data_IF_981498119930
#
_entry.id   IF_981498119930
#
_cell.length_a   1.000
_cell.length_b   1.000
_cell.length_c   1.000
_cell.angle_alpha   90.00
_cell.angle_beta   90.00
_cell.angle_gamma   90.00
#
_symmetry.space_group_name_H-M   'P 1'
#
loop_
_entity.id
_entity.type
_entity.pdbx_description
1 polymer ?
#
# COMPACT_ATOMS: atom_id res chain seq x y z
N UNK A 1 32.65 15.24 15.55
CA UNK A 1 32.53 13.80 16.31
C UNK A 1 31.46 13.69 16.79
N UNK A 2 30.53 12.90 17.01
CA UNK A 2 29.23 12.71 17.78
C UNK A 2 29.25 12.09 19.05
N UNK A 3 28.52 13.19 20.28
CA UNK A 3 29.02 13.26 21.03
C UNK A 3 27.73 12.40 22.06
N UNK A 4 27.70 11.67 22.66
CA UNK A 4 26.89 10.54 23.45
C UNK A 4 25.87 11.59 24.19
N UNK A 5 24.95 11.58 24.14
CA UNK A 5 24.24 12.82 25.42
C UNK A 5 22.87 11.79 25.88
N UNK A 6 22.60 11.72 26.95
CA UNK A 6 21.62 11.17 27.45
C UNK A 6 20.34 11.92 26.85
N UNK A 7 19.21 11.67 26.64
CA UNK A 7 17.71 12.17 26.06
C UNK A 7 16.66 11.83 26.55
N UNK A 8 16.39 12.32 27.99
CA UNK A 8 15.62 11.84 29.19
C UNK A 8 14.32 12.12 28.70
N UNK A 9 13.02 11.97 28.20
CA UNK A 9 11.46 12.10 28.32
C UNK A 9 10.69 11.56 29.37
N UNK A 10 9.64 12.46 29.26
CA UNK A 10 8.83 12.17 30.84
C UNK A 10 7.63 11.36 29.83
N UNK A 11 7.62 10.11 30.16
CA UNK A 11 6.62 9.42 29.43
C UNK A 11 5.05 10.03 30.04
N UNK A 12 3.50 9.73 29.82
CA UNK A 12 3.15 10.30 29.88
C UNK A 12 2.41 9.65 31.67
N UNK A 13 2.72 8.27 32.09
CA UNK A 13 3.13 7.98 33.16
C UNK A 13 3.61 8.46 34.34
N UNK A 14 4.37 10.24 33.96
CA UNK A 14 5.42 10.14 34.66
C UNK A 14 6.66 10.12 34.85
N UNK A 15 6.97 8.53 34.44
CA UNK A 15 8.60 7.56 34.23
C UNK A 15 9.41 8.80 33.34
N UNK A 16 10.33 8.59 34.00
CA UNK A 16 11.98 9.14 33.30
C UNK A 16 12.29 8.38 32.28
N UNK A 17 12.10 8.15 30.54
CA UNK A 17 12.45 7.20 29.78
C UNK A 17 14.07 7.54 28.85
N UNK A 18 15.22 7.18 28.90
CA UNK A 18 16.12 8.10 27.89
C UNK A 18 15.65 7.25 27.05
N UNK A 19 15.28 8.16 25.64
CA UNK A 19 15.02 7.82 24.55
C UNK A 19 16.30 7.41 23.51
N UNK A 20 17.06 6.96 22.84
CA UNK A 20 18.41 7.08 21.64
C UNK A 20 17.74 8.04 20.79
N UNK A 21 18.85 8.75 20.87
CA UNK A 21 18.85 10.46 19.42
C UNK A 21 19.83 9.33 18.65
N UNK A 22 19.56 8.44 17.70
CA UNK A 22 20.41 8.05 16.59
C UNK A 22 20.57 9.37 15.12
N UNK A 23 21.43 9.27 14.82
CA UNK A 23 21.68 10.54 13.74
C UNK A 23 20.97 9.70 12.57
N UNK A 24 20.63 8.55 12.43
CA UNK A 24 20.18 7.73 11.55
C UNK A 24 19.39 7.06 11.51
N UNK A 25 18.36 6.62 10.68
CA UNK A 25 17.52 4.96 10.97
C UNK A 25 17.48 5.11 9.66
N UNK A 26 18.06 3.69 9.17
CA UNK A 26 18.22 2.71 7.69
C UNK A 26 16.86 2.11 8.19
N UNK A 27 16.30 1.91 7.11
CA UNK A 27 14.86 1.09 7.18
C UNK A 27 14.86 0.10 5.55
N UNK A 28 15.07 -1.25 5.76
CA UNK A 28 14.71 -1.86 4.65
C UNK A 28 13.67 -2.56 4.07
N UNK A 29 12.86 -2.32 2.66
CA UNK A 29 11.95 -3.55 3.06
C UNK A 29 12.28 -5.10 3.12
N UNK A 30 11.54 -5.36 3.79
CA UNK A 30 11.74 -7.29 3.33
C UNK A 30 11.18 -7.69 3.26
N UNK A 31 9.66 -7.54 4.04
CA UNK A 31 8.35 -8.44 4.02
C UNK A 31 7.51 -7.23 3.11
N UNK A 32 7.32 -6.84 2.01
CA UNK A 32 7.08 -6.05 0.99
C UNK A 32 6.01 -7.02 0.11
N UNK A 33 5.31 -6.28 -0.69
CA UNK A 33 4.30 -6.97 -1.95
C UNK A 33 5.32 -6.98 -2.91
N UNK A 34 6.46 -6.82 -3.23
CA UNK A 34 7.80 -6.87 -4.09
C UNK A 34 8.95 -7.16 -3.76
N UNK A 35 9.37 -6.33 -2.44
CA UNK A 35 10.53 -6.35 -1.81
C UNK A 35 10.86 -7.85 -1.59
N UNK A 36 12.09 -8.67 -2.29
CA UNK A 36 11.97 -10.10 -1.87
C UNK A 36 10.87 -10.98 -1.99
N UNK A 37 10.38 -11.02 -3.06
CA UNK A 37 9.26 -11.90 -3.57
C UNK A 37 9.73 -12.51 -4.94
N UNK A 38 10.69 -13.28 -4.74
CA UNK A 38 11.61 -14.25 -5.94
C UNK A 38 10.12 -15.32 -6.38
N UNK A 39 9.07 -15.28 -5.96
CA UNK A 39 7.90 -16.22 -6.56
C UNK A 39 7.26 -14.98 -7.79
N UNK A 40 7.49 -14.07 -7.98
CA UNK A 40 7.19 -12.87 -8.72
C UNK A 40 8.14 -12.48 -9.36
N UNK A 41 9.46 -13.28 -9.81
CA UNK A 41 10.43 -12.63 -10.34
C UNK A 41 11.20 -12.01 -9.96
N UNK A 42 10.98 -10.81 -8.52
CA UNK A 42 11.92 -10.46 -8.03
C UNK A 42 13.20 -10.89 -7.18
N UNK A 43 14.23 -10.07 -7.22
CA UNK A 43 15.77 -10.29 -6.55
C UNK A 43 15.34 -10.49 -5.33
N UNK A 44 15.95 -11.36 -4.61
CA UNK A 44 15.94 -11.50 -3.32
C UNK A 44 16.44 -10.36 -2.42
N UNK A 45 15.61 -9.65 -1.34
CA UNK A 45 16.16 -9.16 -0.74
C UNK A 45 17.60 -9.29 0.30
N UNK A 46 19.04 -8.73 -0.07
CA UNK A 46 20.11 -9.17 1.09
C UNK A 46 19.86 -8.37 2.41
N UNK A 47 19.34 -8.96 3.10
CA UNK A 47 18.80 -8.62 4.79
C UNK A 47 19.92 -8.90 5.74
N UNK A 48 20.04 -10.08 5.16
CA UNK A 48 21.01 -10.67 6.51
C UNK A 48 22.55 -9.72 6.04
N UNK A 49 22.78 -9.59 4.67
CA UNK A 49 24.09 -8.50 4.70
C UNK A 49 23.80 -7.07 5.12
N UNK A 50 22.67 -6.72 5.50
CA UNK A 50 22.26 -4.99 6.18
C UNK A 50 22.60 -5.45 7.26
N UNK A 51 21.74 -6.53 8.35
CA UNK A 51 22.33 -6.88 9.52
C UNK A 51 23.71 -7.01 9.90
N UNK A 52 24.48 -7.92 8.95
CA UNK A 52 25.71 -7.98 9.38
C UNK A 52 26.99 -7.10 8.88
N UNK A 53 26.35 -5.62 7.91
CA UNK A 53 27.11 -4.71 8.04
C UNK A 53 26.83 -3.98 8.91
N UNK A 54 25.47 -3.61 9.55
CA UNK A 54 25.21 -3.21 10.35
C UNK A 54 25.77 -3.45 12.04
N UNK A 55 25.80 -4.54 12.38
CA UNK A 55 26.58 -4.96 13.18
C UNK A 55 28.10 -4.95 13.19
N UNK A 56 28.65 -5.44 12.08
CA UNK A 56 30.38 -5.33 11.95
C UNK A 56 30.87 -3.79 12.15
N UNK A 57 30.02 -2.40 11.85
CA UNK A 57 30.64 -1.41 11.68
C UNK A 57 30.31 -0.35 13.15
N UNK A 58 29.22 -1.72 14.12
CA UNK A 58 28.77 -0.98 15.57
C UNK A 58 28.06 0.31 15.47
N UNK A 59 27.06 0.11 14.05
CA UNK A 59 26.21 1.09 14.40
C UNK A 59 24.73 1.52 15.21
N UNK A 60 24.89 0.39 15.96
CA UNK A 60 23.55 0.58 16.47
C UNK A 60 22.88 1.40 17.65
N UNK A 61 24.16 2.42 17.53
CA UNK A 61 24.33 3.36 18.64
C UNK A 61 23.91 4.88 17.91
N UNK A 62 24.31 5.17 16.50
CA UNK A 62 24.13 5.98 15.88
C UNK A 62 22.63 6.11 14.45
N UNK A 63 23.50 5.16 14.65
CA UNK A 63 22.22 4.52 13.19
C UNK A 63 21.37 3.51 13.14
N UNK A 64 19.99 3.47 13.68
CA UNK A 64 19.25 2.37 14.00
C UNK A 64 19.23 1.58 12.83
N UNK A 65 18.99 0.35 12.47
CA UNK A 65 18.66 -0.66 11.50
C UNK A 65 17.04 -1.13 11.57
N UNK A 66 16.08 -1.05 10.67
CA UNK A 66 14.95 -1.63 10.51
C UNK A 66 14.77 -2.29 9.39
N UNK A 67 14.81 -4.08 9.37
CA UNK A 67 14.61 -4.65 8.61
C UNK A 67 12.77 -5.61 8.72
N UNK A 68 12.21 -5.18 7.81
CA UNK A 68 11.09 -5.93 7.76
C UNK A 68 9.73 -4.50 7.15
N UNK A 69 8.52 -5.03 6.84
CA UNK A 69 7.10 -3.68 6.65
C UNK A 69 7.40 -3.57 5.10
N UNK A 70 6.15 -3.16 4.64
CA UNK A 70 7.03 -2.15 3.16
C UNK A 70 6.78 -1.02 3.55
N UNK A 71 7.89 -0.18 2.98
CA UNK A 71 7.81 1.37 2.70
C UNK A 71 7.30 2.13 1.78
N UNK A 72 6.88 1.22 0.55
CA UNK A 72 6.11 1.87 -0.43
C UNK A 72 7.61 2.30 -1.09
N UNK A 73 7.39 3.43 -2.50
CA UNK A 73 6.73 3.07 -3.52
C UNK A 73 7.14 1.60 -4.12
N UNK A 74 5.95 0.89 -4.76
CA UNK A 74 6.43 -0.24 -4.99
C UNK A 74 6.76 -0.65 -6.49
N UNK A 75 6.68 0.56 -7.06
CA UNK A 75 7.43 0.21 -9.00
C UNK A 75 8.85 -0.43 -9.11
N UNK A 76 9.44 -0.06 -7.61
CA UNK A 76 10.86 -0.39 -7.64
C UNK A 76 11.23 -1.55 -6.87
N UNK A 77 11.68 -2.53 -7.07
CA UNK A 77 11.80 -3.63 -5.69
C UNK A 77 13.30 -3.47 -5.20
N UNK A 78 13.79 -4.14 -3.80
CA UNK A 78 14.18 -4.50 -3.02
C UNK A 78 14.63 -2.74 -2.46
N UNK A 79 13.42 -1.69 -1.89
CA UNK A 79 13.81 -0.84 -1.64
C UNK A 79 14.76 -0.47 -0.08
N UNK A 80 15.31 0.78 0.15
CA UNK A 80 15.74 0.99 1.75
C UNK A 80 15.44 2.87 1.40
N UNK A 81 15.39 2.63 2.81
CA UNK A 81 15.54 4.33 2.95
C UNK A 81 16.21 4.85 4.04
N UNK A 82 16.97 5.58 4.08
CA UNK A 82 18.15 6.13 5.03
C UNK A 82 17.44 7.86 5.46
N UNK A 83 16.93 7.53 6.63
CA UNK A 83 16.56 8.73 7.23
C UNK A 83 18.09 9.50 8.29
N UNK A 84 18.45 10.57 7.40
CA UNK A 84 19.81 10.69 8.93
C UNK A 84 19.45 12.49 8.97
N UNK A 85 19.82 13.11 9.71
CA UNK A 85 19.61 14.60 10.17
C UNK A 85 18.44 15.03 9.54
N UNK A 86 17.15 14.66 9.82
CA UNK A 86 15.79 14.59 9.18
C UNK A 86 15.70 14.60 7.42
N UNK A 87 17.16 13.98 6.70
CA UNK A 87 16.62 14.06 5.54
C UNK A 87 17.05 13.38 5.07
N UNK A 88 16.25 12.33 3.86
CA UNK A 88 15.74 11.26 3.76
C UNK A 88 16.60 10.86 2.52
N UNK A 89 17.11 9.81 1.77
CA UNK A 89 17.69 9.05 1.15
C UNK A 89 17.07 7.83 0.61
N UNK A 90 16.50 7.48 -0.79
CA UNK A 90 16.09 6.55 -1.26
C UNK A 90 16.95 5.59 -2.31
N UNK A 91 16.79 3.88 -1.81
CA UNK A 91 17.59 3.25 -2.79
C UNK A 91 16.47 2.49 -3.07
N UNK A 92 16.98 2.06 -4.48
CA UNK A 92 16.23 1.19 -5.07
C UNK A 92 17.28 -0.05 -5.74
N UNK A 93 16.45 -1.35 -5.85
CA UNK A 93 16.89 -2.57 -6.51
C UNK A 93 18.02 -2.73 -5.91
N UNK A 94 18.24 -2.91 -4.46
CA UNK A 94 19.20 -2.71 -3.81
C UNK A 94 19.46 -4.85 -3.61
N UNK A 95 19.83 -5.44 -4.43
CA UNK A 95 19.81 -7.01 -4.88
C UNK A 95 21.20 -7.67 -4.22
N UNK A 96 21.90 -7.02 -4.16
CA UNK A 96 23.41 -7.58 -4.09
C UNK A 96 24.01 -7.00 -2.68
N UNK A 97 24.80 -8.14 -2.21
CA UNK A 97 25.64 -7.31 -0.55
C UNK A 97 26.24 -6.57 -0.96
N UNK A 98 26.98 -6.34 -2.30
CA UNK A 98 27.95 -5.01 -2.92
C UNK A 98 27.05 -3.60 -2.42
N UNK A 99 26.21 -3.89 -3.05
CA UNK A 99 25.01 -2.39 -2.99
C UNK A 99 24.87 -2.14 -1.98
N UNK A 100 24.78 -2.95 -0.43
CA UNK A 100 24.64 -2.80 0.64
C UNK A 100 25.82 -2.31 1.39
N UNK A 101 27.11 -2.66 1.38
CA UNK A 101 27.98 -2.37 1.54
C UNK A 101 28.66 -0.64 1.08
N UNK A 102 27.81 -0.31 -0.13
CA UNK A 102 28.25 0.66 -0.42
C UNK A 102 27.29 1.91 -0.10
N UNK A 103 25.70 1.38 0.57
CA UNK A 103 25.25 2.12 1.59
C UNK A 103 25.81 2.52 2.72
N UNK A 104 26.64 1.65 3.53
CA UNK A 104 27.07 1.62 4.65
C UNK A 104 28.19 2.39 4.36
N UNK A 105 29.33 2.39 3.22
CA UNK A 105 29.84 3.39 2.79
C UNK A 105 29.92 4.99 3.09
N UNK A 106 28.77 5.17 2.24
CA UNK A 106 27.96 6.12 1.81
C UNK A 106 27.85 6.46 3.42
N UNK A 107 26.55 5.99 4.69
CA UNK A 107 26.52 6.70 5.94
C UNK A 107 27.80 6.40 7.11
N UNK A 108 29.20 6.55 6.33
CA UNK A 108 30.40 6.32 7.17
C UNK A 108 30.63 7.78 6.82
N UNK A 109 30.55 8.36 5.46
CA UNK A 109 31.26 9.15 4.95
C UNK A 109 29.88 10.36 5.46
N UNK A 110 28.57 10.17 5.44
CA UNK A 110 27.94 11.09 5.93
C UNK A 110 28.02 11.09 8.03
N UNK A 111 28.45 10.01 8.36
CA UNK A 111 29.14 10.28 9.80
C UNK A 111 30.09 11.44 10.09
N UNK A 112 31.24 10.92 8.75
CA UNK A 112 32.57 11.98 8.98
C UNK A 112 32.62 13.17 8.94
N UNK A 113 31.18 13.86 8.09
CA UNK A 113 31.18 15.49 7.50
C UNK A 113 29.87 15.81 8.39
N UNK A 114 29.93 16.71 8.62
CA UNK A 114 28.97 17.64 9.32
C UNK A 114 27.76 18.37 8.57
N UNK A 115 28.47 18.28 7.10
CA UNK A 115 26.79 18.67 5.94
C UNK A 115 26.79 17.20 5.34
N UNK A 116 25.54 17.14 4.70
CA UNK A 116 24.50 15.97 4.63
C UNK A 116 25.12 16.43 3.02
N UNK A 117 25.45 15.54 1.93
CA UNK A 117 25.86 15.06 0.74
C UNK A 117 25.09 14.07 -0.02
N UNK A 118 24.60 14.19 -1.16
CA UNK A 118 24.26 13.02 -1.89
C UNK A 118 25.04 11.91 -2.19
N UNK A 119 24.72 10.66 -1.98
CA UNK A 119 25.52 9.29 -2.60
C UNK A 119 26.25 9.95 -4.13
N UNK A 120 27.17 8.88 -4.28
CA UNK A 120 27.99 9.77 -5.66
C UNK A 120 28.81 8.30 -6.30
N UNK A 121 28.55 8.01 -7.35
CA UNK A 121 29.26 7.25 -8.34
C UNK A 121 27.81 6.14 -8.27
N UNK A 122 28.60 4.76 -8.40
CA UNK A 122 27.08 3.79 -8.90
C UNK A 122 25.86 3.66 -7.47
N UNK A 123 26.45 4.42 -6.69
CA UNK A 123 25.52 4.22 -5.73
C UNK A 123 23.74 5.45 -6.06
N UNK A 124 24.70 6.12 -6.52
CA UNK A 124 23.88 7.52 -7.23
C UNK A 124 22.48 7.18 -7.94
N UNK A 125 23.23 6.12 -9.38
CA UNK A 125 21.91 5.30 -10.51
C UNK A 125 20.87 4.60 -9.41
N UNK A 126 21.41 4.29 -8.22
CA UNK A 126 19.77 3.37 -7.25
C UNK A 126 18.92 4.69 -6.37
N UNK A 127 19.70 5.43 -6.74
CA UNK A 127 18.64 6.51 -5.76
C UNK A 127 18.14 7.63 -6.19
N UNK A 128 16.67 7.74 -5.61
CA UNK A 128 15.45 8.42 -6.16
C UNK A 128 14.74 9.14 -4.79
N UNK A 129 13.67 10.01 -5.31
CA UNK A 129 12.48 10.64 -4.42
C UNK A 129 11.81 9.90 -4.56
N UNK A 130 10.81 9.95 -3.37
CA UNK A 130 9.54 8.85 -3.03
C UNK A 130 8.79 10.11 -2.17
N UNK A 131 8.81 10.30 -0.92
CA UNK A 131 7.89 10.73 -0.19
C UNK A 131 8.29 12.55 -0.34
N UNK A 132 9.60 12.73 -0.48
CA UNK A 132 10.22 14.26 -0.30
C UNK A 132 9.67 15.05 -0.51
N UNK A 133 9.49 15.36 -1.81
CA UNK A 133 9.23 16.68 -2.62
C UNK A 133 10.53 17.45 -3.06
N UNK A 134 11.35 16.73 -2.95
CA UNK A 134 13.07 17.17 -3.17
C UNK A 134 12.84 16.64 -4.61
N UNK A 135 13.95 17.79 -4.81
CA UNK A 135 14.47 18.26 -6.26
C UNK A 135 15.30 16.74 -7.11
N UNK A 136 15.38 16.06 -7.74
CA UNK A 136 15.46 15.23 -8.25
C UNK A 136 16.72 15.01 -8.36
N UNK A 137 17.35 13.40 -8.02
CA UNK A 137 18.77 13.17 -7.84
C UNK A 137 19.50 13.82 -9.29
N UNK A 138 18.68 13.67 -10.48
CA UNK A 138 19.26 13.67 -11.46
C UNK A 138 19.21 15.35 -12.37
N UNK A 139 18.52 16.56 -11.19
CA UNK A 139 18.43 17.60 -11.37
C UNK A 139 17.33 17.71 -12.32
N UNK A 140 16.60 17.26 -12.91
CA UNK A 140 15.19 17.22 -13.58
C UNK A 140 14.33 17.64 -12.50
N UNK A 141 13.16 18.87 -13.08
CA UNK A 141 12.49 19.58 -12.82
C UNK A 141 11.33 17.94 -11.77
N UNK A 142 10.72 17.97 -10.69
CA UNK A 142 10.02 17.65 -10.21
C UNK A 142 8.62 17.29 -11.00
N UNK A 143 8.33 17.13 -12.48
CA UNK A 143 7.19 16.97 -12.57
C UNK A 143 6.15 16.01 -12.12
N UNK A 144 5.66 16.38 -11.24
CA UNK A 144 4.03 15.06 -10.73
C UNK A 144 2.96 16.30 -12.09
N UNK A 145 3.14 15.78 -13.24
CA UNK A 145 1.84 15.76 -13.77
C UNK A 145 1.68 14.69 -13.53
N UNK A 146 0.46 14.40 -12.97
CA UNK A 146 -0.72 13.89 -12.78
C UNK A 146 -1.68 14.53 -13.83
N UNK A 147 -1.51 14.15 -15.15
CA UNK A 147 -3.03 15.05 -15.62
C UNK A 147 -3.85 14.23 -14.39
N UNK A 148 -4.38 15.10 -13.26
CA UNK A 148 -6.14 14.78 -13.39
C UNK A 148 -6.43 15.35 -14.61
N UNK A 149 -7.28 13.87 -15.32
CA UNK A 149 -8.19 14.34 -15.97
C UNK A 149 -9.24 15.30 -15.55
N UNK A 150 -8.98 16.74 -16.00
CA UNK A 150 -9.34 17.31 -16.16
C UNK A 150 -10.87 16.97 -16.92
N UNK A 151 -11.73 16.43 -16.65
CA UNK A 151 -13.03 16.71 -17.55
C UNK A 151 -13.08 17.44 -18.04
N UNK A 152 -13.01 17.58 -19.58
CA UNK A 152 -12.96 18.14 -20.61
C UNK A 152 -14.67 18.68 -20.54
N UNK A 153 -14.53 20.06 -19.85
CA UNK A 153 -16.16 20.15 -20.15
C UNK A 153 -16.38 20.54 -21.13
N UNK A 154 -17.38 19.13 -22.01
CA UNK A 154 -17.48 19.43 -23.55
C UNK A 154 -17.94 17.76 -23.72
N UNK A 155 -18.86 17.26 -23.20
CA UNK A 155 -19.54 16.24 -23.50
C UNK A 155 -20.56 15.76 -22.30
N UNK A 156 -21.66 16.09 -22.70
CA UNK A 156 -22.82 16.10 -21.64
C UNK A 156 -23.09 14.71 -21.74
N UNK A 157 -23.04 13.94 -20.49
CA UNK A 157 -22.72 12.56 -19.98
C UNK A 157 -22.86 12.43 -18.96
N UNK A 158 -23.75 12.86 -18.04
CA UNK A 158 -23.86 13.22 -16.24
C UNK A 158 -23.67 12.06 -15.41
N UNK A 159 -22.22 12.00 -15.17
CA UNK A 159 -21.66 11.57 -14.01
C UNK A 159 -20.71 12.20 -13.62
N UNK A 160 -21.46 12.68 -11.85
CA UNK A 160 -20.19 13.19 -10.93
C UNK A 160 -19.40 12.29 -10.02
N UNK A 161 -18.43 12.42 -10.56
CA UNK A 161 -17.41 11.47 -9.60
C UNK A 161 -17.24 12.46 -8.23
N UNK A 162 -17.97 11.89 -7.30
CA UNK A 162 -17.55 12.23 -6.21
C UNK A 162 -16.77 11.11 -5.86
N UNK A 163 -15.73 10.85 -5.29
CA UNK A 163 -15.03 10.07 -4.41
C UNK A 163 -16.14 9.53 -3.33
N UNK A 164 -16.88 8.02 -3.70
CA UNK A 164 -17.47 7.50 -2.76
C UNK A 164 -16.95 6.81 -1.80
N UNK A 165 -16.61 7.65 -0.24
CA UNK A 165 -16.64 7.00 0.46
C UNK A 165 -18.06 6.29 0.65
N UNK A 166 -18.97 5.36 1.06
CA UNK A 166 -20.62 4.98 1.54
C UNK A 166 -20.25 5.64 3.17
N UNK A 167 -21.19 6.43 2.93
CA UNK A 167 -21.39 7.10 4.31
C UNK A 167 -22.27 6.13 4.94
N UNK A 168 -21.44 5.24 5.49
CA UNK A 168 -22.34 3.79 6.53
C UNK A 168 -23.37 4.69 7.21
N UNK A 169 -22.88 5.88 7.50
CA UNK A 169 -24.61 6.47 8.94
C UNK A 169 -25.42 7.35 7.90
N UNK A 170 -25.11 7.12 6.74
CA UNK A 170 -26.19 7.37 5.67
C UNK A 170 -27.60 6.59 5.75
N UNK A 171 -29.13 6.88 5.90
CA UNK A 171 -30.02 6.66 6.44
C UNK A 171 -30.27 5.33 5.38
N UNK A 172 -30.33 5.25 3.67
CA UNK A 172 -30.92 4.65 3.06
C UNK A 172 -29.72 3.81 3.30
N UNK A 173 -28.30 3.66 3.17
CA UNK A 173 -27.10 2.71 3.48
C UNK A 173 -28.12 1.38 4.46
N UNK A 174 -28.47 2.26 6.13
CA UNK A 174 -28.81 1.58 6.79
C UNK A 174 -30.20 0.83 7.03
N UNK A 175 -30.55 1.12 6.17
CA UNK A 175 -32.14 0.40 5.98
C UNK A 175 -31.95 -0.32 4.73
N UNK A 176 -30.85 -0.27 3.90
CA UNK A 176 -30.07 -1.56 2.76
C UNK A 176 -29.86 -2.51 3.11
N UNK A 177 -28.85 -2.20 4.31
CA UNK A 177 -28.08 -3.14 5.29
C UNK A 177 -28.54 -3.95 6.50
N UNK A 178 -29.93 -2.83 7.10
CA UNK A 178 -30.66 -3.88 7.98
C UNK A 178 -32.16 -4.70 7.14
N UNK A 179 -32.50 -4.72 5.96
CA UNK A 179 -33.25 -5.38 5.38
C UNK A 179 -32.46 -6.00 4.53
N UNK A 180 -31.25 -6.81 4.77
CA UNK A 180 -30.30 -7.99 4.67
C UNK A 180 -30.91 -8.75 5.80
N UNK A 181 -31.78 -9.93 5.53
CA UNK A 181 -32.21 -11.00 6.46
C UNK A 181 -32.41 -12.52 5.63
N UNK A 182 -31.91 -13.14 6.65
CA UNK A 182 -31.60 -15.07 6.20
C UNK A 182 -30.81 -15.08 5.05
N UNK A 183 -30.83 -15.37 4.22
CA UNK A 183 -29.01 -16.08 3.18
C UNK A 183 -28.67 -15.14 2.96
N UNK A 184 -28.92 -14.13 2.96
CA UNK A 184 -28.04 -12.78 2.46
C UNK A 184 -27.17 -12.05 3.54
N UNK A 185 -27.68 -12.45 4.48
CA UNK A 185 -27.03 -11.26 5.82
C UNK A 185 -25.87 -11.07 5.70
N UNK A 186 -25.43 -10.25 6.11
CA UNK A 186 -24.19 -9.83 6.45
C UNK A 186 -22.97 -10.10 7.63
N UNK A 187 -21.93 -10.70 7.14
CA UNK A 187 -21.33 -11.25 8.44
C UNK A 187 -21.19 -10.23 10.15
N UNK A 188 -21.70 -10.42 10.51
CA UNK A 188 -21.61 -9.38 11.58
C UNK A 188 -21.02 -10.13 12.90
N UNK A 189 -20.33 -9.20 13.87
CA UNK A 189 -19.61 -9.80 15.17
C UNK A 189 -19.71 -8.96 16.46
N UNK A 190 -20.54 -9.04 17.39
CA UNK A 190 -20.78 -7.88 18.37
C UNK A 190 -21.72 -6.53 17.95
N UNK A 191 -22.16 -7.05 16.83
CA UNK A 191 -23.57 -5.98 15.89
C UNK A 191 -22.80 -5.31 14.80
N UNK A 192 -21.30 -5.39 14.88
CA UNK A 192 -20.58 -4.76 14.04
C UNK A 192 -20.12 -5.33 12.75
N UNK A 193 -19.96 -4.80 11.34
CA UNK A 193 -19.70 -5.61 10.11
C UNK A 193 -18.43 -6.31 10.28
N UNK A 194 -18.01 -7.21 9.72
CA UNK A 194 -16.57 -8.10 9.65
C UNK A 194 -16.20 -8.20 8.52
N UNK A 195 -14.92 -7.42 8.32
CA UNK A 195 -14.15 -7.79 7.17
C UNK A 195 -12.85 -7.84 7.50
N UNK A 196 -13.10 -9.69 6.81
CA UNK A 196 -11.23 -10.71 6.98
C UNK A 196 -10.21 -10.02 6.40
N UNK A 197 -10.84 -9.56 5.12
CA UNK A 197 -9.49 -9.04 4.39
C UNK A 197 -9.36 -7.44 4.11
N UNK A 198 -8.68 -6.77 3.08
CA UNK A 198 -8.52 -5.30 2.66
C UNK A 198 -9.96 -5.27 1.50
N UNK A 199 -9.86 -6.34 0.92
CA UNK A 199 -10.79 -6.02 -0.39
C UNK A 199 -12.35 -6.44 0.01
N UNK A 200 -12.49 -7.01 1.40
CA UNK A 200 -14.06 -7.30 1.93
C UNK A 200 -14.96 -6.05 1.99
N UNK A 201 -14.04 -4.63 2.71
CA UNK A 201 -14.63 -3.62 2.62
C UNK A 201 -14.90 -2.69 1.36
N UNK A 202 -13.52 -2.96 0.75
CA UNK A 202 -13.79 -2.64 -0.79
C UNK A 202 -15.03 -3.16 -1.78
N UNK A 203 -15.47 -3.83 -1.98
CA UNK A 203 -16.35 -4.91 -3.06
C UNK A 203 -17.84 -4.76 -2.17
N UNK A 204 -17.66 -4.45 -0.61
CA UNK A 204 -18.60 -4.00 -0.05
C UNK A 204 -19.34 -2.45 -0.27
N UNK A 205 -18.48 -1.77 0.05
CA UNK A 205 -18.20 -0.20 -0.83
C UNK A 205 -18.97 0.23 -1.96
N UNK A 206 -18.18 -0.85 -2.63
CA UNK A 206 -18.76 -0.70 -4.29
C UNK A 206 -20.24 -0.96 -4.78
N UNK A 207 -20.70 -1.96 -3.97
CA UNK A 207 -22.11 -2.47 -4.15
C UNK A 207 -22.85 -1.17 -3.45
N UNK A 208 -22.65 -1.08 -2.58
CA UNK A 208 -23.46 0.67 -1.91
C UNK A 208 -23.48 1.87 -2.57
N UNK A 209 -22.21 1.52 -3.10
CA UNK A 209 -22.37 3.53 -4.23
C UNK A 209 -22.73 3.41 -5.02
N UNK A 210 -23.07 1.84 -6.33
CA UNK A 210 -23.85 2.20 -7.86
C UNK A 210 -24.72 1.81 -7.14
N UNK A 211 -25.35 0.94 -6.03
CA UNK A 211 -27.08 1.12 -5.32
C UNK A 211 -27.53 2.63 -5.15
N UNK A 212 -26.71 3.49 -4.08
CA UNK A 212 -26.94 4.54 -3.89
C UNK A 212 -26.77 5.83 -5.51
N UNK A 213 -26.67 4.98 -6.17
CA UNK A 213 -26.13 6.46 -7.34
C UNK A 213 -27.62 5.53 -8.44
N UNK A 214 -28.68 4.95 -8.13
CA UNK A 214 -29.55 4.23 -8.49
C UNK A 214 -29.12 3.04 -9.99
N UNK A 215 -27.91 2.70 -10.10
CA UNK A 215 -27.45 1.79 -11.02
C UNK A 215 -27.72 0.51 -11.49
N UNK A 216 -28.03 -0.03 -10.75
CA UNK A 216 -29.05 -0.94 -9.80
C UNK A 216 -29.64 -0.87 -8.64
N UNK A 217 -30.74 -1.70 -8.61
CA UNK A 217 -31.89 -1.61 -6.92
C UNK A 217 -31.32 -3.03 -6.23
N UNK A 218 -31.79 -2.85 -5.27
CA UNK A 218 -30.92 -3.34 -3.94
C UNK A 218 -31.55 -4.90 -3.67
N UNK A 219 -32.59 -4.79 -4.45
CA UNK A 219 -33.31 -5.17 -4.46
C UNK A 219 -32.93 -7.33 -5.31
N UNK A 220 -32.63 -6.52 -6.58
CA UNK A 220 -32.09 -7.38 -7.60
C UNK A 220 -30.65 -7.89 -7.48
N UNK A 221 -30.00 -7.11 -6.73
CA UNK A 221 -28.41 -7.33 -6.16
C UNK A 221 -28.69 -8.59 -4.97
N UNK A 222 -29.95 -8.03 -3.89
CA UNK A 222 -29.98 -9.34 -3.15
C UNK A 222 -30.34 -10.62 -3.53
N UNK A 223 -30.84 -10.53 -4.91
CA UNK A 223 -31.52 -12.00 -5.27
C UNK A 223 -30.07 -12.76 -6.02
N UNK A 224 -29.57 -11.55 -6.66
CA UNK A 224 -28.22 -12.38 -7.39
C UNK A 224 -27.15 -13.06 -6.19
N UNK A 225 -27.33 -12.02 -4.80
CA UNK A 225 -26.02 -12.73 -3.87
C UNK A 225 -26.98 -14.17 -3.17
N UNK A 226 -27.75 -14.72 -3.00
CA UNK A 226 -28.93 -15.41 -2.90
C UNK A 226 -28.70 -16.18 -3.95
N UNK A 227 -28.75 -15.91 -4.96
CA UNK A 227 -28.06 -17.34 -5.93
C UNK A 227 -26.77 -17.81 -5.91
N UNK A 228 -25.99 -16.89 -5.53
CA UNK A 228 -24.32 -17.28 -5.25
C UNK A 228 -24.36 -17.70 -4.09
N UNK A 229 -24.72 -17.30 -3.01
CA UNK A 229 -24.31 -18.31 -1.99
C UNK A 229 -25.02 -19.56 -2.10
N UNK A 230 -26.24 -19.89 -2.33
CA UNK A 230 -26.70 -21.37 -2.53
C UNK A 230 -25.73 -22.21 -3.79
N UNK A 231 -25.35 -21.64 -4.92
CA UNK A 231 -24.18 -22.56 -5.32
C UNK A 231 -22.99 -22.67 -4.78
N UNK A 232 -22.66 -22.07 -3.86
CA UNK A 232 -21.35 -21.71 -3.41
C UNK A 232 -20.83 -22.45 -2.01
N UNK A 233 -22.40 -22.37 -0.92
CA UNK A 233 -22.08 -22.64 0.37
C UNK A 233 -21.98 -24.51 0.61
N UNK A 234 -22.50 -25.26 -0.65
CA UNK A 234 -22.23 -26.48 -0.71
C UNK A 234 -20.44 -26.49 -1.45
N UNK A 235 -19.41 -26.01 -1.56
CA UNK A 235 -18.38 -26.19 -1.97
C UNK A 235 -17.25 -26.19 -0.46
N UNK A 236 -16.59 -26.86 -0.58
CA UNK A 236 -14.84 -27.06 0.22
C UNK A 236 -14.53 -25.73 1.24
N UNK A 237 -14.87 -24.64 0.41
CA UNK A 237 -14.58 -23.73 1.23
C UNK A 237 -15.31 -22.43 0.99
N UNK A 238 -16.01 -21.89 1.60
CA UNK A 238 -17.33 -20.68 1.28
C UNK A 238 -16.81 -19.28 1.86
N UNK A 239 -16.37 -18.55 1.31
CA UNK A 239 -15.97 -16.99 1.71
C UNK A 239 -17.21 -16.12 1.16
N UNK A 240 -17.84 -15.50 2.01
CA UNK A 240 -18.76 -14.72 2.13
C UNK A 240 -18.93 -13.56 1.18
N UNK A 241 -17.68 -12.63 1.03
CA UNK A 241 -17.69 -11.73 -0.27
C UNK A 241 -17.07 -11.94 -1.23
N UNK A 242 -15.98 -13.40 -1.45
CA UNK A 242 -16.54 -14.13 -2.58
C UNK A 242 -17.75 -13.67 -3.57
N UNK A 243 -18.67 -14.44 -2.81
CA UNK A 243 -20.32 -14.68 -3.33
C UNK A 243 -20.66 -13.27 -3.42
N UNK A 244 -20.63 -12.13 -2.82
CA UNK A 244 -20.70 -10.76 -2.68
C UNK A 244 -20.05 -10.13 -4.05
N UNK A 245 -19.04 -10.56 -4.58
CA UNK A 245 -18.13 -10.21 -5.55
C UNK A 245 -18.72 -10.72 -6.78
N UNK A 246 -18.79 -11.93 -6.51
CA UNK A 246 -19.44 -12.52 -8.13
C UNK A 246 -20.95 -12.22 -8.90
N UNK A 247 -21.98 -12.23 -6.85
CA UNK A 247 -23.08 -11.82 -7.67
C UNK A 247 -23.15 -9.72 -7.73
N UNK A 248 -22.30 -9.17 -7.89
CA UNK A 248 -22.33 -7.50 -8.20
C UNK A 248 -21.48 -7.93 -9.40
N UNK A 249 -20.54 -8.43 -9.65
CA UNK A 249 -20.39 -8.94 -11.49
C UNK A 249 -21.47 -9.11 -12.06
N UNK A 250 -22.35 -10.30 -11.79
CA UNK A 250 -23.21 -10.77 -12.62
C UNK A 250 -24.19 -9.49 -12.53
N UNK A 251 -24.55 -8.70 -11.74
CA UNK A 251 -25.45 -7.74 -12.09
C UNK A 251 -24.85 -6.30 -13.08
N UNK A 252 -23.75 -6.15 -13.05
CA UNK A 252 -22.94 -5.51 -13.60
C UNK A 252 -23.01 -6.11 -15.07
N UNK A 253 -23.15 -7.30 -15.34
CA UNK A 253 -22.77 -7.84 -16.62
C UNK A 253 -24.25 -7.76 -17.32
N UNK A 254 -25.21 -8.03 -16.86
CA UNK A 254 -26.53 -8.46 -16.73
C UNK A 254 -26.81 -6.91 -17.65
N UNK A 255 -26.75 -6.14 -16.50
CA UNK A 255 -26.50 -4.38 -17.26
C UNK A 255 -25.64 -3.74 -18.23
N UNK A 256 -24.78 -4.77 -18.92
CA UNK A 256 -23.52 -4.31 -19.94
C UNK A 256 -23.18 -3.51 -19.41
N UNK A 257 -23.14 -3.24 -18.36
CA UNK A 257 -22.14 -2.05 -17.50
C UNK A 257 -20.33 -2.17 -17.69
N UNK A 258 -20.44 -3.62 -17.15
CA UNK A 258 -19.02 -4.36 -16.92
C UNK A 258 -19.11 -6.23 -17.27
N UNK A 259 -18.86 -5.83 -19.11
CA UNK A 259 -18.54 -7.37 -19.74
C UNK A 259 -17.80 -7.92 -19.38
N UNK A 260 -18.51 -9.56 -18.91
CA UNK A 260 -17.30 -10.44 -17.75
C UNK A 260 -15.97 -10.86 -19.20
N UNK A 261 -15.95 -10.52 -20.75
CA UNK A 261 -15.11 -10.60 -21.18
C UNK A 261 -13.48 -9.47 -20.74
N UNK A 262 -14.46 -8.23 -20.58
CA UNK A 262 -13.64 -7.37 -20.13
C UNK A 262 -13.33 -7.21 -19.09
N UNK A 263 -13.74 -7.74 -17.91
CA UNK A 263 -13.68 -7.86 -16.86
C UNK A 263 -12.37 -9.07 -16.78
N UNK A 264 -12.53 -10.30 -17.00
CA UNK A 264 -11.28 -11.28 -17.14
C UNK A 264 -10.21 -10.58 -17.71
N UNK A 265 -10.50 -10.01 -18.85
CA UNK A 265 -9.14 -9.60 -19.44
C UNK A 265 -8.24 -9.00 -18.84
N UNK A 266 -8.71 -7.68 -17.98
CA UNK A 266 -8.38 -6.70 -16.83
C UNK A 266 -7.83 -7.33 -15.75
N UNK A 267 -8.58 -8.91 -15.52
CA UNK A 267 -8.23 -9.81 -13.87
C UNK A 267 -6.71 -10.18 -14.17
N UNK A 268 -6.89 -10.63 -16.03
CA UNK A 268 -5.61 -11.11 -16.47
C UNK A 268 -4.23 -10.31 -16.56
N UNK A 269 -4.87 -9.07 -16.79
CA UNK A 269 -3.36 -8.12 -16.69
C UNK A 269 -3.24 -7.52 -15.86
N UNK A 270 -4.16 -8.17 -14.41
CA UNK A 270 -3.44 -7.83 -13.15
C UNK A 270 -2.36 -8.85 -12.39
N UNK A 271 -2.99 -9.90 -12.72
CA UNK A 271 -2.04 -11.63 -12.80
C UNK A 271 -1.33 -11.49 -13.66
N UNK A 272 -0.84 -10.92 -14.28
CA UNK A 272 0.50 -10.95 -15.45
C UNK A 272 0.86 -9.71 -15.06
N UNK A 273 0.76 -8.62 -14.02
CA UNK A 273 1.34 -7.33 -14.21
C UNK A 273 0.96 -6.37 -15.07
N UNK A 274 0.92 -6.91 -16.43
CA UNK A 274 0.52 -5.55 -17.32
C UNK A 274 -0.15 -4.40 -17.44
N UNK A 275 -0.81 -4.16 -16.01
CA UNK A 275 -1.80 -2.87 -15.46
C UNK A 275 -1.16 -2.87 -14.20
N UNK A 276 -0.21 -1.67 -13.88
CA UNK A 276 -0.20 -1.44 -12.04
C UNK A 276 -1.31 -1.37 -11.23
N UNK A 277 -1.49 -1.90 -10.31
CA UNK A 277 -1.84 -1.91 -9.41
C UNK A 277 -1.66 -0.02 -9.45
N UNK A 278 -3.18 0.70 -9.29
CA UNK A 278 -3.32 2.14 -8.85
C UNK A 278 -3.78 2.08 -7.81
N UNK A 279 -2.85 2.66 -6.48
CA UNK A 279 -3.23 2.30 -5.60
C UNK A 279 -2.11 3.84 -4.91
#
# INVERSE_FOLDING_TARGET
MYERRRNIVLSADGRRVNVARFRGHLFVCGSGCCCGQTADGFAPVPADRFHQEWERRRLRNVVHLTVGGCLGPCGLANVAMLLFDGKTVWFHSVNSGGLVDRIYDYIETLLATPEFSQPSGRLASHVFTASAWQPRPDGQAVDDFRPRRLFQAGMSGDCERAPVQPDLDDPGVQEAVALMDGPAALPRKNGELVFEERWHGRVFGMAIALQQRGIFEWEEFRQSLIGRIREMEHGERFVYYEAWMAALEDVLAARALVPTDYLNEVTFQYEFGERDDVY
#
